data_IF_804314010820
#
_entry.id   IF_804314010820
#
_cell.length_a   1.000
_cell.length_b   1.000
_cell.length_c   1.000
_cell.angle_alpha   90.00
_cell.angle_beta   90.00
_cell.angle_gamma   90.00
#
_symmetry.space_group_name_H-M   'P 1'
#
loop_
_entity.id
_entity.type
_entity.pdbx_description
1 polymer ?
#
# COMPACT_ATOMS: atom_id res chain seq x y z
N UNK A 1 -77.01 -3.05 4.72
CA UNK A 1 -76.49 -1.98 5.58
C UNK A 1 -75.13 -2.17 6.34
N UNK A 2 -74.13 -1.50 5.33
CA UNK A 2 -72.52 -1.68 5.57
C UNK A 2 -72.59 -0.39 6.21
N UNK A 3 -70.98 -0.85 7.31
CA UNK A 3 -70.49 0.35 8.06
C UNK A 3 -70.65 -0.25 9.31
N UNK A 4 -69.88 -1.58 9.99
CA UNK A 4 -69.25 -1.65 11.29
C UNK A 4 -67.92 -2.57 11.36
N UNK A 5 -66.70 -2.32 10.70
CA UNK A 5 -65.66 -3.31 9.98
C UNK A 5 -64.09 -2.52 9.82
N UNK A 6 -63.88 -1.59 10.01
CA UNK A 6 -63.14 -0.11 9.08
C UNK A 6 -62.36 0.59 10.21
N UNK A 7 -62.25 0.27 11.53
CA UNK A 7 -61.48 1.27 12.75
C UNK A 7 -60.40 0.75 13.37
N UNK A 8 -60.19 -0.45 13.61
CA UNK A 8 -58.78 -1.44 14.18
C UNK A 8 -58.07 -1.73 13.53
N UNK A 9 -57.99 -1.66 11.95
CA UNK A 9 -56.46 -2.19 11.29
C UNK A 9 -55.25 -1.32 11.01
N UNK A 10 -55.32 -0.01 11.91
CA UNK A 10 -54.19 1.44 11.58
C UNK A 10 -53.51 1.75 12.21
N UNK A 11 -53.11 0.62 13.40
CA UNK A 11 -52.16 0.74 14.58
C UNK A 11 -50.70 0.14 14.18
N UNK A 12 -50.62 -0.74 13.61
CA UNK A 12 -49.65 -1.78 13.46
C UNK A 12 -48.80 -2.36 12.28
N UNK A 13 -48.41 -1.06 11.82
CA UNK A 13 -47.87 -1.32 10.25
C UNK A 13 -46.36 -0.51 10.10
N UNK A 14 -46.10 0.59 11.45
CA UNK A 14 -45.04 1.44 11.03
C UNK A 14 -44.04 0.76 11.81
N UNK A 15 -43.00 -0.36 12.02
CA UNK A 15 -42.39 -0.87 13.22
C UNK A 15 -41.40 -1.74 12.36
N UNK A 16 -41.60 -1.94 10.82
CA UNK A 16 -40.52 -3.14 9.88
C UNK A 16 -40.20 -2.55 9.04
N UNK A 17 -39.73 -1.30 9.05
CA UNK A 17 -38.71 -0.88 7.65
C UNK A 17 -37.56 0.25 8.92
N UNK A 18 -36.42 -0.53 9.21
CA UNK A 18 -35.69 -0.50 9.53
C UNK A 18 -35.30 -1.40 9.02
N UNK A 19 -35.06 -1.15 7.21
CA UNK A 19 -33.62 -1.61 6.68
C UNK A 19 -32.33 -1.55 7.35
N UNK A 20 -31.90 -2.83 7.98
CA UNK A 20 -30.65 -2.86 8.04
C UNK A 20 -29.84 -2.49 6.84
N UNK A 21 -29.20 -0.96 7.27
CA UNK A 21 -28.40 -1.30 6.52
C UNK A 21 -26.82 -2.27 6.37
N UNK A 22 -26.38 -2.49 5.10
CA UNK A 22 -25.62 -4.06 5.23
C UNK A 22 -24.14 -3.32 6.10
N UNK A 23 -24.05 -4.57 6.91
CA UNK A 23 -23.07 -4.31 7.79
C UNK A 23 -21.64 -3.73 7.01
N UNK A 24 -21.01 -2.88 7.24
CA UNK A 24 -19.31 -2.62 6.96
C UNK A 24 -18.70 -3.73 6.67
N UNK A 25 -18.23 -4.01 5.92
CA UNK A 25 -17.02 -5.45 6.05
C UNK A 25 -15.76 -4.79 6.78
N UNK A 26 -15.57 -5.55 7.53
CA UNK A 26 -14.07 -5.46 8.19
C UNK A 26 -13.49 -6.97 8.21
N UNK A 27 -12.02 -6.26 8.32
CA UNK A 27 -11.24 -7.71 8.66
C UNK A 27 -10.22 -6.78 10.25
N UNK A 28 -9.94 -8.13 11.16
CA UNK A 28 -9.04 -8.14 12.07
C UNK A 28 -7.25 -8.67 11.20
N UNK A 29 -6.60 -8.93 12.60
CA UNK A 29 -5.39 -9.28 12.18
C UNK A 29 -5.44 -10.78 11.61
N UNK A 30 -5.58 -11.55 12.60
CA UNK A 30 -5.97 -12.95 11.82
C UNK A 30 -7.02 -13.25 10.85
N UNK A 31 -7.70 -12.37 10.46
CA UNK A 31 -8.28 -12.36 9.31
C UNK A 31 -7.49 -12.22 7.96
N UNK A 32 -6.79 -11.27 8.23
CA UNK A 32 -5.31 -11.00 7.27
C UNK A 32 -4.67 -12.44 7.02
N UNK A 33 -4.01 -12.36 8.49
CA UNK A 33 -3.17 -14.17 7.95
C UNK A 33 -3.78 -14.92 7.25
N UNK A 34 -5.11 -15.62 7.68
CA UNK A 34 -5.60 -16.27 7.53
C UNK A 34 -5.97 -16.26 5.96
N UNK A 35 -6.32 -14.74 5.47
CA UNK A 35 -6.78 -14.93 3.91
C UNK A 35 -5.39 -14.73 2.73
N UNK A 36 -4.25 -14.06 3.83
CA UNK A 36 -3.03 -13.85 3.21
C UNK A 36 -2.73 -15.82 2.73
N UNK A 37 -2.45 -16.49 3.83
CA UNK A 37 -1.89 -17.81 3.68
C UNK A 37 -2.97 -18.41 2.40
N UNK A 38 -4.30 -18.88 2.41
CA UNK A 38 -4.88 -19.33 1.53
C UNK A 38 -5.57 -18.60 0.25
N UNK A 39 -4.46 -18.02 0.09
CA UNK A 39 -3.80 -17.20 -1.36
C UNK A 39 -2.52 -17.79 -1.67
N UNK A 40 -1.66 -17.69 -0.75
CA UNK A 40 -0.65 -17.70 -1.05
C UNK A 40 -0.17 -19.26 -2.23
N UNK A 41 -0.59 -19.95 -2.28
CA UNK A 41 -0.61 -21.35 -3.49
C UNK A 41 -0.55 -20.11 -5.08
N UNK A 42 -1.58 -19.43 -4.90
CA UNK A 42 -1.74 -18.55 -5.96
C UNK A 42 -0.67 -17.64 -6.62
N UNK A 43 -0.25 -17.08 -4.87
CA UNK A 43 -0.11 -15.64 -5.11
C UNK A 43 1.75 -15.92 -5.51
N UNK A 44 2.47 -16.50 -4.63
CA UNK A 44 3.85 -17.07 -4.34
C UNK A 44 4.31 -17.13 -5.62
N UNK A 45 3.64 -17.60 -6.42
CA UNK A 45 4.79 -17.95 -8.00
C UNK A 45 6.46 -18.16 -8.04
N UNK A 46 6.54 -18.97 -7.35
CA UNK A 46 8.02 -19.67 -7.12
C UNK A 46 8.62 -20.01 -7.97
N UNK A 47 10.08 -19.86 -8.04
CA UNK A 47 10.69 -20.07 -9.01
C UNK A 47 12.47 -20.07 -8.90
N UNK A 48 12.84 -21.30 -9.75
CA UNK A 48 14.58 -21.25 -9.41
C UNK A 48 14.58 -20.48 -10.74
N UNK A 49 15.62 -19.54 -10.47
CA UNK A 49 16.22 -18.02 -11.13
C UNK A 49 17.66 -18.82 -11.56
N UNK A 50 18.52 -19.66 -10.75
CA UNK A 50 19.78 -20.02 -11.04
C UNK A 50 20.58 -20.32 -9.79
N UNK A 51 22.24 -19.84 -9.54
CA UNK A 51 22.95 -20.25 -8.66
C UNK A 51 23.76 -18.77 -8.60
N UNK A 52 23.75 -18.41 -7.28
CA UNK A 52 24.76 -17.68 -6.71
C UNK A 52 25.81 -18.17 -6.11
N UNK A 53 27.18 -17.73 -6.55
CA UNK A 53 28.63 -18.26 -5.88
C UNK A 53 29.41 -16.80 -4.95
N UNK A 54 29.98 -17.54 -4.06
CA UNK A 54 30.33 -16.58 -2.95
C UNK A 54 31.62 -17.14 -2.31
N UNK A 55 32.62 -16.81 -2.57
CA UNK A 55 34.04 -16.81 -1.14
C UNK A 55 33.54 -16.58 0.01
N UNK A 56 33.78 -17.86 0.29
CA UNK A 56 33.97 -17.64 2.23
C UNK A 56 35.20 -18.14 2.20
N UNK A 57 36.15 -17.49 3.34
CA UNK A 57 37.42 -17.84 3.86
C UNK A 57 37.48 -18.08 5.40
N UNK A 58 37.87 -18.61 5.76
CA UNK A 58 38.28 -18.64 7.48
C UNK A 58 39.88 -19.31 7.76
N UNK A 59 40.03 -20.79 7.58
CA UNK A 59 41.44 -20.95 7.39
C UNK A 59 41.98 -21.43 5.57
N UNK A 60 40.92 -21.13 4.89
CA UNK A 60 41.05 -21.21 3.91
C UNK A 60 39.89 -20.89 2.94
N UNK A 61 40.27 -20.28 1.76
CA UNK A 61 38.47 -19.59 0.95
C UNK A 61 38.52 -20.83 0.05
N UNK A 62 37.24 -21.14 -0.06
CA UNK A 62 36.14 -22.13 -0.49
C UNK A 62 35.05 -21.44 -1.37
N UNK A 63 34.82 -22.17 -2.64
CA UNK A 63 33.79 -21.15 -3.34
C UNK A 63 32.41 -21.80 -2.46
N UNK A 64 31.25 -21.40 -2.29
CA UNK A 64 29.81 -21.63 -1.83
C UNK A 64 28.98 -21.07 -2.65
N UNK A 65 27.93 -22.38 -2.69
CA UNK A 65 27.04 -21.44 -3.59
C UNK A 65 25.45 -21.43 -2.62
N UNK A 66 24.91 -20.56 -3.80
CA UNK A 66 23.08 -20.74 -3.27
C UNK A 66 22.24 -20.32 -4.15
N UNK A 67 21.09 -21.11 -4.05
CA UNK A 67 20.04 -21.45 -5.17
C UNK A 67 19.66 -19.51 -5.64
N UNK A 68 19.16 -19.37 -6.35
CA UNK A 68 18.93 -18.02 -6.66
C UNK A 68 17.75 -18.06 -6.89
N UNK A 69 16.40 -17.61 -6.23
CA UNK A 69 15.23 -17.71 -6.37
C UNK A 69 14.56 -16.59 -6.37
N UNK A 70 13.20 -16.46 -6.93
CA UNK A 70 12.32 -16.05 -7.40
C UNK A 70 10.52 -16.02 -7.16
N UNK A 71 10.07 -15.27 -6.60
CA UNK A 71 8.99 -15.32 -5.61
C UNK A 71 8.42 -14.03 -5.09
N UNK A 72 6.93 -14.04 -5.12
CA UNK A 72 6.30 -12.80 -4.26
C UNK A 72 6.28 -13.39 -3.15
N UNK A 73 6.09 -11.94 -2.43
CA UNK A 73 5.68 -11.61 -0.78
C UNK A 73 4.82 -10.61 -0.77
N UNK A 74 4.03 -11.31 0.13
CA UNK A 74 2.76 -10.31 0.81
C UNK A 74 3.50 -9.28 2.06
N UNK A 75 3.86 -8.03 1.22
CA UNK A 75 4.74 -6.92 2.26
C UNK A 75 4.19 -6.03 3.04
N UNK A 76 3.22 -5.54 2.81
CA UNK A 76 2.00 -4.74 2.96
C UNK A 76 0.73 -4.99 2.57
N UNK A 77 -0.23 -4.61 3.89
CA UNK A 77 -1.41 -4.10 3.75
C UNK A 77 -1.54 -3.28 3.59
N UNK A 78 -2.02 -2.72 2.64
CA UNK A 78 -2.52 -1.13 1.90
C UNK A 78 -4.50 -1.20 2.15
N UNK A 79 -4.30 -0.18 2.84
CA UNK A 79 -6.00 0.17 2.86
C UNK A 79 -6.41 1.09 2.36
N UNK A 80 -7.45 1.65 2.13
CA UNK A 80 -8.13 2.90 1.22
C UNK A 80 -9.19 2.96 1.97
N UNK A 81 -10.05 4.37 2.75
CA UNK A 81 -11.04 4.88 3.18
C UNK A 81 -11.56 5.92 3.59
N UNK A 82 -12.99 6.41 3.80
CA UNK A 82 -13.59 7.50 3.53
C UNK A 82 -12.96 8.50 4.91
N UNK A 83 -12.68 7.60 6.14
CA UNK A 83 -12.68 7.99 7.20
C UNK A 83 -11.62 7.16 8.48
N UNK A 84 -11.05 7.39 9.49
CA UNK A 84 -10.46 6.24 10.49
C UNK A 84 -11.25 5.57 10.98
N UNK A 85 -12.82 5.96 11.50
CA UNK A 85 -13.37 5.16 11.99
C UNK A 85 -14.10 3.70 10.79
N UNK A 86 -13.91 4.20 9.21
CA UNK A 86 -14.37 3.38 8.46
C UNK A 86 -13.27 2.31 8.06
N UNK A 87 -12.45 2.69 8.92
CA UNK A 87 -11.10 1.63 8.24
C UNK A 87 -11.34 0.09 7.97
N UNK A 88 -11.37 -0.52 6.98
CA UNK A 88 -12.04 -2.21 6.75
C UNK A 88 -11.09 -2.82 8.24
N UNK A 89 -9.74 -2.66 8.05
CA UNK A 89 -8.91 -3.02 9.33
C UNK A 89 -8.70 -2.51 10.25
N UNK A 90 -9.83 -3.46 11.30
CA UNK A 90 -10.28 -2.49 12.37
C UNK A 90 -9.29 -2.60 14.22
N UNK A 91 -8.95 -4.13 14.24
CA UNK A 91 -8.01 -3.58 15.51
C UNK A 91 -6.52 -3.07 15.15
N UNK A 92 -5.71 -2.86 13.98
CA UNK A 92 -4.67 -2.13 13.86
C UNK A 92 -4.92 -0.86 13.05
N UNK A 93 -5.49 -0.94 11.67
CA UNK A 93 -5.75 0.31 11.01
C UNK A 93 -6.53 1.61 11.36
N UNK A 94 -7.78 1.12 11.86
CA UNK A 94 -8.50 2.19 12.40
C UNK A 94 -7.63 2.97 13.69
N UNK A 95 -7.21 2.66 14.86
CA UNK A 95 -6.85 2.84 15.50
C UNK A 95 -5.28 3.97 14.93
N UNK A 96 -4.56 3.51 14.50
CA UNK A 96 -3.62 3.75 13.82
C UNK A 96 -4.22 4.73 13.20
N UNK A 97 -4.70 5.18 12.32
CA UNK A 97 -5.59 6.21 11.08
C UNK A 97 -6.45 7.20 12.50
N UNK A 98 -6.46 6.89 13.17
CA UNK A 98 -7.78 8.06 14.03
C UNK A 98 -6.28 8.70 15.36
N UNK A 99 -5.42 7.87 15.30
CA UNK A 99 -4.16 8.77 16.42
C UNK A 99 -3.28 9.41 15.78
N UNK A 100 -3.38 8.91 14.11
CA UNK A 100 -2.33 10.00 13.55
C UNK A 100 -3.44 11.63 13.05
N UNK A 101 -4.43 11.30 12.60
CA UNK A 101 -5.58 12.60 12.92
C UNK A 101 -4.84 13.88 12.86
N UNK A 102 -4.47 13.57 14.69
CA UNK A 102 -4.40 14.81 15.40
C UNK A 102 -3.14 15.39 15.03
N UNK A 103 -2.41 14.65 14.38
CA UNK A 103 -0.80 14.79 14.04
C UNK A 103 -1.08 15.42 12.69
N UNK A 104 -1.58 14.58 11.88
CA UNK A 104 -1.93 15.55 10.08
C UNK A 104 -2.81 16.76 10.37
N UNK A 105 -3.44 17.15 11.30
CA UNK A 105 -4.30 18.54 11.88
C UNK A 105 -3.16 19.33 12.71
N UNK A 106 -1.99 19.04 12.91
CA UNK A 106 -0.96 19.96 13.16
C UNK A 106 -0.15 20.39 12.32
N UNK A 107 0.46 19.39 11.71
CA UNK A 107 1.36 19.61 10.18
C UNK A 107 0.89 20.54 9.19
N UNK A 108 -0.54 20.25 9.16
CA UNK A 108 -1.39 21.36 8.16
C UNK A 108 -1.90 22.32 8.61
N UNK A 109 -1.67 22.83 9.82
CA UNK A 109 -2.85 23.97 10.55
C UNK A 109 -4.10 24.02 10.24
N UNK A 110 -4.64 22.85 10.40
CA UNK A 110 -6.19 22.56 9.75
C UNK A 110 -6.59 21.47 10.70
N UNK A 111 -8.23 21.34 10.74
CA UNK A 111 -8.60 20.54 11.12
C UNK A 111 -8.51 18.96 9.97
N UNK A 112 -7.98 18.01 10.52
CA UNK A 112 -8.58 17.03 8.71
C UNK A 112 -9.99 16.48 9.63
N UNK A 113 -10.57 16.48 8.55
CA UNK A 113 -11.68 15.91 8.22
C UNK A 113 -12.01 14.85 7.35
N UNK A 114 -12.91 14.11 6.90
CA UNK A 114 -13.51 13.18 5.65
C UNK A 114 -13.45 13.87 4.42
N UNK A 115 -13.23 15.02 4.34
CA UNK A 115 -13.46 15.46 3.11
C UNK A 115 -11.99 15.99 2.39
N UNK A 116 -12.56 15.69 0.95
CA UNK A 116 -11.52 16.43 -0.06
C UNK A 116 -10.79 17.35 0.41
N UNK A 117 -9.46 17.60 -0.36
CA UNK A 117 -8.75 18.39 0.28
C UNK A 117 -8.87 20.03 0.08
N UNK A 118 -7.91 20.94 0.49
CA UNK A 118 -7.98 22.19 0.13
C UNK A 118 -7.89 22.96 -0.82
N UNK A 119 -8.12 21.86 -2.18
CA UNK A 119 -8.44 22.44 -3.43
C UNK A 119 -9.83 22.86 -3.52
N UNK A 120 -10.77 24.32 -3.98
CA UNK A 120 -12.65 23.90 -3.71
C UNK A 120 -12.16 23.89 -5.69
N UNK A 121 -12.46 22.70 -5.95
CA UNK A 121 -12.79 21.99 -6.68
C UNK A 121 -14.54 21.26 -6.06
N UNK A 122 -15.24 22.41 -6.71
CA UNK A 122 -16.90 22.15 -6.47
C UNK A 122 -17.30 21.14 -7.74
N UNK A 123 -16.82 20.19 -7.67
CA UNK A 123 -17.59 18.96 -8.52
C UNK A 123 -17.40 17.32 -7.67
N UNK A 124 -18.79 17.57 -6.83
CA UNK A 124 -18.80 16.04 -6.51
C UNK A 124 -18.59 14.85 -7.09
N UNK A 125 -17.84 15.08 -8.35
CA UNK A 125 -17.48 13.81 -9.30
C UNK A 125 -16.12 13.04 -9.35
N UNK A 126 -15.18 13.62 -7.65
CA UNK A 126 -13.86 13.36 -7.47
C UNK A 126 -14.44 12.43 -6.47
N UNK A 127 -13.80 11.25 -6.17
CA UNK A 127 -13.74 10.73 -5.17
C UNK A 127 -12.13 10.55 -4.37
N UNK A 128 -12.64 11.46 -3.32
CA UNK A 128 -11.02 11.38 -2.04
C UNK A 128 -11.74 10.57 -1.48
N UNK A 129 -9.94 9.46 -1.20
CA UNK A 129 -9.97 8.52 0.08
C UNK A 129 -8.73 8.76 1.07
N UNK A 130 -8.62 8.46 1.98
CA UNK A 130 -7.44 8.15 2.84
C UNK A 130 -6.68 7.21 2.38
N UNK A 131 -5.53 6.44 3.21
CA UNK A 131 -4.72 5.17 2.42
C UNK A 131 -3.90 5.17 3.78
N UNK A 132 -3.57 3.75 3.43
CA UNK A 132 -2.29 3.66 4.40
C UNK A 132 -2.00 2.54 3.25
N UNK A 133 -0.34 2.17 4.32
CA UNK A 133 -0.02 0.98 4.18
C UNK A 133 1.17 0.77 5.65
N UNK A 134 0.17 -0.68 5.77
CA UNK A 134 1.01 -1.20 7.16
C UNK A 134 1.66 -2.37 7.01
N UNK A 135 3.12 -2.80 7.44
CA UNK A 135 3.20 -4.09 7.03
C UNK A 135 2.84 -5.60 7.21
N UNK A 136 2.34 -6.35 6.47
CA UNK A 136 1.48 -7.70 6.34
C UNK A 136 2.06 -8.61 7.71
N UNK A 137 1.04 -8.51 8.81
CA UNK A 137 1.65 -9.87 9.91
C UNK A 137 2.31 -11.22 9.20
N UNK A 138 2.18 -11.51 8.15
CA UNK A 138 2.09 -12.84 7.14
C UNK A 138 3.19 -12.35 6.26
N UNK A 139 3.69 -11.30 6.35
CA UNK A 139 4.75 -10.99 4.87
C UNK A 139 5.80 -11.47 5.37
N UNK A 140 6.54 -11.52 6.68
CA UNK A 140 7.72 -12.49 7.11
C UNK A 140 7.63 -14.00 7.12
N UNK A 141 6.99 -14.66 5.77
CA UNK A 141 6.54 -16.13 5.96
C UNK A 141 7.48 -17.31 6.22
N UNK A 142 8.74 -16.57 5.60
CA UNK A 142 9.92 -17.55 6.02
C UNK A 142 10.33 -17.61 7.87
N UNK A 143 10.13 -16.43 8.25
CA UNK A 143 10.39 -15.89 9.67
C UNK A 143 9.04 -17.36 10.77
N UNK A 144 7.50 -16.79 9.95
CA UNK A 144 6.50 -17.66 10.80
C UNK A 144 6.78 -18.62 10.69
N UNK A 145 7.68 -19.84 9.15
CA UNK A 145 7.14 -20.83 9.24
C UNK A 145 8.83 -21.87 10.15
N UNK A 146 9.60 -20.47 10.12
CA UNK A 146 10.69 -20.84 11.19
C UNK A 146 10.45 -21.00 12.63
N UNK A 147 9.67 -20.18 13.11
CA UNK A 147 9.04 -20.10 14.18
C UNK A 147 7.78 -20.87 14.89
N UNK A 148 7.52 -21.41 13.81
CA UNK A 148 6.18 -23.15 14.06
C UNK A 148 4.89 -22.34 14.35
N UNK A 149 4.93 -20.84 13.79
CA UNK A 149 3.38 -20.51 13.70
C UNK A 149 3.68 -19.07 14.90
N UNK A 150 4.41 -19.07 15.69
CA UNK A 150 4.66 -17.71 16.85
C UNK A 150 5.18 -16.82 15.93
N UNK A 151 4.18 -15.73 16.38
CA UNK A 151 4.74 -13.83 16.01
C UNK A 151 4.43 -13.23 17.01
N UNK A 152 5.59 -12.44 17.16
CA UNK A 152 5.76 -11.86 18.68
C UNK A 152 5.39 -10.18 18.14
N UNK A 153 3.99 -9.94 18.34
CA UNK A 153 3.46 -8.45 18.25
C UNK A 153 4.63 -7.03 18.63
N UNK A 154 4.67 -6.07 17.40
CA UNK A 154 5.62 -5.12 18.29
C UNK A 154 5.02 -4.67 19.59
N UNK A 155 5.83 -3.95 20.59
CA UNK A 155 4.87 -2.88 21.43
C UNK A 155 4.67 -1.88 20.85
N UNK A 156 5.41 -1.33 19.93
CA UNK A 156 4.92 0.24 19.00
C UNK A 156 4.86 -0.17 17.85
N UNK A 157 4.35 0.83 16.61
CA UNK A 157 4.27 0.88 15.45
C UNK A 157 5.10 1.93 15.11
N UNK A 158 6.08 1.82 14.19
CA UNK A 158 6.72 2.12 13.77
C UNK A 158 6.36 3.25 12.67
N UNK A 159 6.23 4.36 13.05
CA UNK A 159 5.65 6.03 12.34
C UNK A 159 7.18 6.23 11.10
N UNK A 160 6.39 6.59 10.39
CA UNK A 160 6.97 7.55 9.49
C UNK A 160 8.07 8.50 9.55
N UNK A 161 9.42 8.55 9.53
CA UNK A 161 10.25 9.85 9.29
C UNK A 161 9.86 10.14 8.18
N UNK A 162 10.67 12.17 8.28
CA UNK A 162 10.86 12.84 7.10
C UNK A 162 12.58 12.46 6.23
N UNK A 163 13.08 11.12 6.35
CA UNK A 163 14.01 10.43 5.50
C UNK A 163 14.13 10.47 4.59
N UNK A 164 13.23 10.21 3.90
CA UNK A 164 12.91 10.46 2.57
C UNK A 164 12.46 11.68 1.81
N UNK A 165 11.75 12.05 2.31
CA UNK A 165 11.73 13.72 2.09
C UNK A 165 12.81 14.63 2.04
N UNK A 166 13.49 14.86 3.10
CA UNK A 166 14.96 15.30 2.76
C UNK A 166 15.58 14.89 2.04
N UNK A 167 15.45 13.59 1.57
CA UNK A 167 16.21 13.50 -0.09
C UNK A 167 15.51 13.64 -1.36
N UNK A 168 14.41 14.38 -1.01
CA UNK A 168 13.90 14.65 -2.79
C UNK A 168 14.24 15.98 -3.26
N UNK A 169 15.08 16.63 -2.54
CA UNK A 169 15.26 18.03 -2.95
C UNK A 169 16.69 17.84 -4.19
N UNK A 170 17.64 16.99 -3.29
CA UNK A 170 18.97 16.20 -4.12
C UNK A 170 19.13 15.04 -5.00
N UNK A 171 18.17 14.63 -5.25
CA UNK A 171 17.54 13.05 -5.57
C UNK A 171 16.26 13.00 -6.80
N UNK A 172 15.26 13.72 -5.91
CA UNK A 172 14.03 13.53 -6.62
C UNK A 172 13.67 14.56 -7.70
N UNK A 173 13.87 15.87 -7.30
CA UNK A 173 14.00 16.88 -8.63
C UNK A 173 15.21 16.73 -9.77
N UNK A 174 16.60 15.92 -9.44
CA UNK A 174 16.89 16.00 -10.89
C UNK A 174 16.67 14.68 -11.17
N UNK A 175 15.95 13.84 -10.82
CA UNK A 175 15.33 12.90 -11.82
C UNK A 175 14.15 13.69 -12.39
N UNK A 176 13.01 13.83 -11.63
CA UNK A 176 11.99 14.38 -12.43
C UNK A 176 11.91 15.38 -13.53
N UNK A 177 13.49 16.11 -13.44
CA UNK A 177 13.96 17.25 -14.49
C UNK A 177 14.18 16.34 -15.65
N UNK A 178 15.16 14.74 -15.66
CA UNK A 178 15.57 14.46 -16.19
C UNK A 178 14.22 13.44 -17.05
N UNK A 179 13.39 13.46 -16.34
CA UNK A 179 12.02 12.70 -17.35
C UNK A 179 11.31 13.56 -17.93
N UNK A 180 11.54 15.02 -18.02
CA UNK A 180 11.05 16.06 -18.33
C UNK A 180 11.64 15.93 -20.05
N UNK A 181 13.33 15.52 -20.25
CA UNK A 181 13.54 15.70 -21.07
C UNK A 181 13.06 14.58 -22.21
N UNK A 182 12.49 13.55 -21.54
CA UNK A 182 12.41 12.39 -22.72
C UNK A 182 10.28 13.00 -23.45
N UNK A 183 10.40 14.04 -22.82
CA UNK A 183 8.53 14.24 -23.03
C UNK A 183 8.91 15.52 -24.45
N UNK A 184 7.96 15.09 -25.36
CA UNK A 184 7.97 16.01 -26.22
C UNK A 184 7.85 17.39 -26.48
N UNK A 185 8.85 18.42 -26.96
CA UNK A 185 8.42 19.76 -26.79
C UNK A 185 7.11 20.15 -26.86
N UNK A 186 6.70 19.79 -27.70
CA UNK A 186 4.74 19.94 -28.55
C UNK A 186 4.03 20.09 -26.63
N UNK A 187 3.99 18.93 -25.92
CA UNK A 187 3.38 18.15 -24.96
C UNK A 187 3.77 18.90 -23.69
N UNK A 188 5.36 19.54 -23.07
CA UNK A 188 5.95 19.76 -21.91
C UNK A 188 5.79 21.64 -22.32
N UNK A 189 5.54 22.02 -23.45
CA UNK A 189 5.51 23.60 -23.96
C UNK A 189 3.94 24.23 -23.89
N UNK A 190 2.85 22.95 -23.97
CA UNK A 190 1.53 23.58 -23.78
C UNK A 190 0.72 22.79 -22.49
N UNK A 191 0.81 21.67 -22.08
CA UNK A 191 0.36 20.88 -20.62
C UNK A 191 0.97 20.96 -19.55
N UNK A 192 2.51 21.37 -19.31
CA UNK A 192 3.65 20.69 -18.38
C UNK A 192 4.48 22.53 -18.45
N UNK A 193 4.31 23.29 -19.03
CA UNK A 193 4.81 24.69 -19.05
C UNK A 193 5.00 24.89 -17.14
N UNK A 194 3.42 25.04 -16.46
CA UNK A 194 3.87 25.56 -15.06
C UNK A 194 4.62 24.55 -14.47
N UNK A 195 4.52 23.50 -14.37
CA UNK A 195 5.62 22.00 -13.99
C UNK A 195 6.55 22.67 -14.47
N UNK A 196 7.03 22.82 -15.93
CA UNK A 196 8.78 23.02 -15.83
C UNK A 196 9.47 24.25 -15.50
N UNK A 197 8.12 25.81 -15.71
CA UNK A 197 8.27 26.28 -14.87
C UNK A 197 8.90 25.98 -13.05
N UNK A 198 8.42 25.32 -12.39
CA UNK A 198 8.16 25.10 -11.14
C UNK A 198 9.61 24.21 -11.06
N UNK A 199 9.89 23.10 -11.72
CA UNK A 199 11.04 22.29 -11.97
C UNK A 199 12.26 23.25 -11.94
N UNK A 200 12.37 24.34 -12.67
CA UNK A 200 13.07 25.14 -12.92
C UNK A 200 13.69 25.97 -11.57
N UNK A 201 12.42 26.08 -10.95
CA UNK A 201 12.36 27.62 -9.64
C UNK A 201 11.49 26.55 -8.60
N UNK A 202 12.22 25.60 -7.86
CA UNK A 202 11.61 24.78 -7.24
C UNK A 202 11.93 25.73 -5.73
N UNK A 203 12.60 26.72 -5.62
CA UNK A 203 12.57 27.33 -4.17
C UNK A 203 11.64 27.38 -3.10
N UNK A 204 10.22 28.13 -3.68
CA UNK A 204 9.33 28.41 -2.67
C UNK A 204 8.82 27.06 -2.42
N UNK A 205 8.66 26.15 -2.89
CA UNK A 205 7.67 24.93 -3.16
C UNK A 205 9.06 24.32 -2.19
N UNK A 206 10.29 24.04 -2.11
CA UNK A 206 11.39 23.87 -1.37
C UNK A 206 11.53 23.97 0.49
N UNK A 207 11.16 25.39 0.33
CA UNK A 207 10.99 26.46 1.82
C UNK A 207 9.58 25.99 2.14
N UNK A 208 8.91 25.34 1.61
CA UNK A 208 6.95 24.65 1.74
C UNK A 208 7.43 23.23 2.93
N UNK A 209 8.35 22.63 1.52
CA UNK A 209 8.77 21.41 2.01
C UNK A 209 9.68 21.01 3.45
N UNK A 210 10.31 22.44 3.64
CA UNK A 210 11.27 22.32 4.81
C UNK A 210 10.40 22.40 5.98
N UNK A 211 9.48 24.06 5.70
CA UNK A 211 8.63 23.81 7.34
C UNK A 211 7.47 22.41 7.04
N UNK A 212 7.01 21.77 6.16
CA UNK A 212 6.07 20.44 6.49
C UNK A 212 7.85 19.59 7.87
N UNK A 213 8.80 19.47 6.99
CA UNK A 213 9.59 18.26 7.81
C UNK A 213 9.92 19.08 8.82
N UNK A 214 9.87 20.00 9.47
CA UNK A 214 10.01 20.36 10.80
C UNK A 214 8.78 20.16 11.98
N UNK A 215 7.48 20.39 11.25
CA UNK A 215 6.34 20.35 11.90
C UNK A 215 6.17 18.54 12.00
N UNK A 216 6.56 17.91 11.40
CA UNK A 216 6.82 16.35 11.04
C UNK A 216 7.34 15.76 12.36
N UNK A 217 8.39 16.54 12.20
CA UNK A 217 9.25 15.82 13.52
C UNK A 217 9.16 16.62 15.09
N UNK A 218 8.44 17.46 14.97
CA UNK A 218 7.73 18.27 16.04
C UNK A 218 6.97 17.24 16.96
N UNK A 219 6.12 16.88 15.38
CA UNK A 219 4.42 15.92 16.51
C UNK A 219 4.98 14.36 16.40
N UNK A 220 5.80 14.25 15.53
CA UNK A 220 6.84 12.60 16.14
C UNK A 220 6.94 12.42 17.02
N UNK A 221 7.89 13.58 18.08
CA UNK A 221 8.53 13.05 19.34
C UNK A 221 7.15 12.98 20.55
N UNK A 222 6.05 13.43 20.06
CA UNK A 222 4.81 13.10 21.39
C UNK A 222 3.80 12.51 21.03
N UNK A 223 4.33 11.27 19.80
CA UNK A 223 3.15 10.21 19.16
C UNK A 223 3.64 8.90 19.89
N UNK A 224 3.02 8.62 20.94
CA UNK A 224 2.88 7.40 21.45
C UNK A 224 1.68 7.04 20.20
N UNK A 225 1.91 5.93 19.30
CA UNK A 225 1.33 5.25 18.79
C UNK A 225 0.69 3.64 19.39
N UNK A 226 -0.38 3.87 20.06
CA UNK A 226 -1.34 3.30 20.09
C UNK A 226 -0.92 1.46 21.11
N UNK A 227 -0.86 1.03 21.79
CA UNK A 227 -0.40 -0.17 22.63
C UNK A 227 -1.89 -1.14 21.91
N UNK A 228 -2.72 -0.94 20.90
CA UNK A 228 -3.96 -1.69 20.23
C UNK A 228 -3.44 -2.68 19.92
N UNK A 229 -2.56 -4.07 19.98
CA UNK A 229 -1.64 -5.17 19.50
C UNK A 229 -1.68 -5.94 20.88
N UNK A 230 -2.77 -6.44 21.85
CA UNK A 230 -2.33 -7.23 22.21
C UNK A 230 -3.97 -7.58 21.91
N UNK A 231 -3.08 -9.51 21.37
CA UNK A 231 -3.55 -10.59 21.73
C UNK A 231 -4.05 -11.06 19.80
N UNK A 232 -3.46 -11.75 19.32
CA UNK A 232 -3.34 -12.17 18.27
C UNK A 232 -3.07 -13.63 18.37
N UNK A 233 -3.63 -14.23 19.35
CA UNK A 233 -3.12 -15.76 19.21
C UNK A 233 -4.06 -16.86 18.10
N UNK A 234 -5.23 -16.20 17.76
CA UNK A 234 -6.00 -16.72 17.52
C UNK A 234 -5.56 -17.18 15.53
N UNK A 235 -4.76 -16.62 14.98
CA UNK A 235 -4.66 -17.07 13.66
C UNK A 235 -4.17 -18.29 13.08
N UNK A 236 -3.10 -18.97 14.39
CA UNK A 236 -2.10 -20.12 14.13
C UNK A 236 -2.27 -21.13 13.90
N UNK A 237 -3.76 -21.61 13.59
CA UNK A 237 -3.76 -23.44 13.06
C UNK A 237 -3.79 -23.44 11.27
N UNK A 238 -3.82 -22.25 10.95
CA UNK A 238 -3.80 -22.57 9.32
C UNK A 238 -2.44 -22.27 8.42
N UNK A 239 -1.23 -22.29 9.59
CA UNK A 239 0.16 -21.78 9.27
C UNK A 239 0.33 -23.52 9.00
N UNK A 240 0.51 -24.07 10.02
CA UNK A 240 0.68 -25.12 10.31
C UNK A 240 0.50 -26.16 9.03
N UNK A 241 -0.54 -25.74 8.04
CA UNK A 241 -0.80 -27.00 7.06
C UNK A 241 -0.09 -26.24 6.11
N UNK A 242 0.72 -25.16 6.07
CA UNK A 242 2.32 -24.62 4.98
C UNK A 242 3.72 -26.02 5.62
N UNK A 243 3.89 -25.59 6.97
CA UNK A 243 4.45 -26.70 7.23
C UNK A 243 4.11 -27.98 6.60
N UNK A 244 3.35 -28.45 6.21
CA UNK A 244 3.80 -29.40 5.14
C UNK A 244 4.45 -29.82 4.14
N UNK A 245 4.63 -28.67 3.45
CA UNK A 245 5.26 -28.32 2.48
C UNK A 245 6.20 -27.99 2.95
N UNK A 246 6.86 -27.55 3.81
CA UNK A 246 8.23 -27.07 4.14
C UNK A 246 8.05 -28.49 5.05
N UNK A 247 8.07 -29.55 5.38
CA UNK A 247 8.11 -30.28 6.10
C UNK A 247 8.68 -32.06 5.12
N UNK A 248 8.04 -31.72 3.43
CA UNK A 248 9.01 -32.74 2.87
C UNK A 248 10.20 -31.84 2.29
N UNK A 249 10.75 -31.15 2.15
CA UNK A 249 11.76 -30.63 1.78
C UNK A 249 12.55 -30.14 3.16
N UNK A 250 13.14 -31.14 3.87
CA UNK A 250 13.87 -30.89 5.15
C UNK A 250 15.51 -30.83 4.60
N UNK A 251 15.78 -29.48 5.07
CA UNK A 251 17.27 -29.20 5.15
C UNK A 251 17.49 -27.48 5.29
N UNK A 252 16.60 -26.83 5.31
CA UNK A 252 17.47 -25.24 4.79
C UNK A 252 15.99 -23.95 4.88
N UNK A 253 16.66 -23.20 5.82
CA UNK A 253 15.79 -21.90 5.82
C UNK A 253 16.43 -21.10 5.01
N UNK A 254 16.57 -21.25 3.33
CA UNK A 254 16.60 -21.11 2.03
C UNK A 254 15.51 -21.02 1.47
N UNK A 255 14.73 -21.10 1.51
CA UNK A 255 13.42 -21.31 0.83
C UNK A 255 12.90 -19.99 0.06
N UNK A 256 12.74 -19.14 0.98
CA UNK A 256 12.15 -17.89 0.48
C UNK A 256 12.98 -16.50 1.23
N UNK A 257 13.15 -15.75 -0.12
CA UNK A 257 13.60 -14.08 0.17
C UNK A 257 12.70 -13.41 1.76
N UNK A 258 13.17 -12.97 2.17
CA UNK A 258 12.39 -12.29 3.34
C UNK A 258 12.17 -11.10 2.62
N UNK A 259 11.06 -10.88 2.91
CA UNK A 259 10.52 -9.47 2.60
C UNK A 259 10.74 -8.08 3.02
N UNK A 260 10.46 -6.84 2.31
CA UNK A 260 10.92 -5.62 2.66
C UNK A 260 10.04 -4.66 3.30
N UNK A 261 9.11 -5.14 3.70
CA UNK A 261 8.38 -4.45 4.80
C UNK A 261 8.43 -5.33 6.10
N UNK A 262 8.30 -3.98 7.48
CA UNK A 262 8.70 -4.96 9.12
C UNK A 262 7.31 -4.95 9.63
N UNK A 263 6.70 -6.13 9.62
CA UNK A 263 5.55 -6.61 10.50
C UNK A 263 4.82 -5.22 10.98
N UNK A 264 3.34 -5.42 10.73
CA UNK A 264 3.16 -4.00 11.70
C UNK A 264 3.60 -2.29 11.29
N UNK A 265 4.82 -2.51 10.97
CA UNK A 265 5.36 -0.88 10.45
C UNK A 265 4.64 -0.53 9.33
N UNK A 266 4.48 1.30 9.90
CA UNK A 266 3.52 1.80 9.39
C UNK A 266 4.54 2.09 7.86
N UNK A 267 4.37 1.92 6.68
CA UNK A 267 5.12 2.67 5.54
C UNK A 267 4.45 3.69 5.26
N UNK A 268 3.19 3.72 5.14
CA UNK A 268 2.71 5.52 4.57
C UNK A 268 1.32 5.50 5.65
N UNK A 269 1.28 6.37 5.79
CA UNK A 269 -0.61 6.84 6.45
C UNK A 269 -0.67 8.52 5.59
N UNK A 270 -2.11 8.71 5.05
CA UNK A 270 -2.23 10.10 4.16
C UNK A 270 -2.67 11.24 5.29
N UNK A 271 -3.12 11.32 6.93
CA UNK A 271 -3.08 12.19 7.32
C UNK A 271 -1.68 12.69 7.81
N UNK A 272 -0.86 11.91 8.01
CA UNK A 272 0.59 12.20 8.28
C UNK A 272 1.07 12.63 7.46
N UNK A 273 0.56 12.39 6.03
CA UNK A 273 1.38 12.71 4.47
C UNK A 273 0.35 14.04 4.55
N UNK A 274 -0.88 14.26 5.04
CA UNK A 274 -1.98 15.40 4.75
C UNK A 274 -1.66 16.66 3.96
N UNK A 275 -0.60 17.27 4.12
CA UNK A 275 -0.20 18.31 2.89
C UNK A 275 0.28 17.66 1.61
N UNK A 276 0.85 16.35 1.12
CA UNK A 276 1.31 16.21 0.01
C UNK A 276 -0.50 15.35 -0.42
N UNK A 277 -0.56 14.15 0.53
CA UNK A 277 -1.88 13.57 -0.02
C UNK A 277 -3.15 14.38 -0.27
N UNK A 278 -3.47 15.06 0.34
CA UNK A 278 -4.51 16.27 0.11
C UNK A 278 -4.16 17.33 -0.83
N UNK A 279 -3.13 17.64 -1.67
CA UNK A 279 -2.65 18.30 -2.42
C UNK A 279 -2.57 19.56 -2.03
N UNK A 280 -2.23 19.90 -0.72
CA UNK A 280 -2.07 21.16 -0.02
C UNK A 280 -0.64 21.73 -0.97
N UNK A 281 0.11 21.20 -1.17
CA UNK A 281 1.45 21.09 -1.51
C UNK A 281 2.02 20.33 -3.20
N UNK A 282 2.05 21.35 -4.31
CA UNK A 282 1.52 20.73 -5.80
C UNK A 282 2.84 20.23 -5.89
N UNK A 283 3.77 19.18 -4.95
CA UNK A 283 4.96 18.55 -5.45
C UNK A 283 4.62 17.50 -6.50
N UNK A 284 3.55 16.91 -6.41
CA UNK A 284 3.36 15.74 -7.29
C UNK A 284 3.00 16.61 -8.76
N UNK A 285 2.30 17.96 -9.34
CA UNK A 285 2.44 18.42 -10.47
C UNK A 285 3.91 18.62 -10.63
N UNK A 286 4.93 18.15 -9.91
CA UNK A 286 6.35 18.32 -11.14
C UNK A 286 6.62 17.31 -11.85
N UNK A 287 6.06 15.99 -11.49
CA UNK A 287 5.66 14.71 -12.25
C UNK A 287 5.37 14.92 -13.66
N UNK A 288 5.85 14.88 -14.81
CA UNK A 288 5.46 14.56 -16.32
C UNK A 288 4.18 13.74 -16.45
N UNK A 289 4.34 12.24 -15.69
CA UNK A 289 3.05 11.81 -15.56
C UNK A 289 1.82 12.60 -15.21
N UNK A 290 1.64 13.48 -14.35
CA UNK A 290 0.80 14.21 -13.77
C UNK A 290 0.01 15.36 -14.81
N UNK A 291 0.75 14.98 -16.20
CA UNK A 291 0.30 16.00 -17.04
C UNK A 291 -0.02 15.66 -18.53
N UNK A 292 0.45 14.13 -18.52
CA UNK A 292 0.67 13.73 -20.01
C UNK A 292 -0.13 12.46 -19.89
N UNK A 293 -2.06 12.23 -20.38
CA UNK A 293 -2.94 11.45 -20.56
C UNK A 293 -1.90 9.99 -20.80
N UNK A 294 -2.11 8.70 -20.33
CA UNK A 294 -1.80 8.08 -20.75
C UNK A 294 -0.29 7.12 -20.07
N UNK A 295 0.35 8.04 -19.28
CA UNK A 295 1.91 7.72 -19.04
C UNK A 295 1.26 7.47 -17.29
N UNK A 296 1.79 6.79 -16.98
CA UNK A 296 1.29 6.12 -15.80
C UNK A 296 0.26 6.22 -15.47
N UNK A 297 -0.54 5.20 -15.88
CA UNK A 297 -1.93 4.47 -15.60
C UNK A 297 -2.13 3.34 -15.03
N UNK A 298 -3.06 3.17 -14.03
CA UNK A 298 -3.36 1.52 -13.92
C UNK A 298 -4.37 1.08 -14.94
N UNK A 299 -3.64 0.21 -15.55
CA UNK A 299 -4.15 -0.09 -17.19
C UNK A 299 -3.50 -0.89 -17.87
N UNK A 300 -4.02 -1.19 -19.11
CA UNK A 300 -3.37 -2.51 -19.92
C UNK A 300 -3.64 -1.24 -21.77
N UNK A 301 -3.31 -0.27 -21.53
CA UNK A 301 -2.87 0.27 -23.15
C UNK A 301 -3.72 1.91 -22.67
N UNK A 302 -3.56 2.54 -23.62
CA UNK A 302 -4.38 3.86 -23.77
C UNK A 302 -5.41 4.27 -23.58
N UNK A 303 -6.34 3.17 -24.20
CA UNK A 303 -7.91 3.36 -24.12
C UNK A 303 -8.75 1.91 -22.97
N UNK A 304 -8.25 1.87 -22.33
CA UNK A 304 -8.46 1.27 -21.47
C UNK A 304 -7.70 1.32 -19.53
N UNK A 305 -8.05 2.48 -19.35
CA UNK A 305 -7.01 2.60 -17.55
C UNK A 305 -8.69 2.95 -16.06
N UNK A 306 -8.44 2.07 -15.37
CA UNK A 306 -8.77 2.81 -14.34
C UNK A 306 -8.63 3.80 -13.39
N UNK A 307 -7.91 4.77 -13.78
CA UNK A 307 -7.06 5.90 -13.81
C UNK A 307 -5.88 5.46 -13.27
N UNK A 308 -5.38 7.41 -13.46
CA UNK A 308 -3.82 7.80 -13.27
C UNK A 308 -3.31 7.67 -12.43
N UNK A 309 -1.99 6.93 -11.93
CA UNK A 309 -0.93 6.36 -10.89
C UNK A 309 -0.44 8.28 -10.31
N UNK A 310 -0.54 9.27 -11.30
CA UNK A 310 0.14 10.47 -10.93
C UNK A 310 -0.77 11.81 -11.44
N UNK A 311 -1.09 12.73 -10.26
CA UNK A 311 -0.31 13.14 -9.27
C UNK A 311 -0.64 12.19 -8.16
N UNK A 312 0.04 11.71 -7.18
CA UNK A 312 -0.06 10.83 -6.33
C UNK A 312 -1.41 11.52 -4.95
N UNK A 313 -2.00 11.80 -5.24
CA UNK A 313 -2.97 12.45 -4.28
C UNK A 313 -3.97 11.35 -3.73
N UNK A 314 -4.96 11.66 -2.86
CA UNK A 314 -6.07 10.60 -2.35
C UNK A 314 -7.41 10.95 -3.47
N UNK A 315 -7.11 12.01 -4.48
CA UNK A 315 -8.26 12.03 -5.18
C UNK A 315 -8.18 11.62 -6.80
N UNK A 316 -8.93 10.96 -6.93
CA UNK A 316 -9.26 9.97 -8.27
C UNK A 316 -10.37 10.45 -9.18
N UNK A 317 -10.78 11.02 -9.97
CA UNK A 317 -12.28 10.46 -10.73
C UNK A 317 -11.96 8.88 -11.07
N UNK A 318 -12.81 8.23 -10.47
CA UNK A 318 -12.87 6.98 -10.76
C UNK A 318 -14.37 6.28 -10.30
N UNK A 319 -16.04 6.44 -11.32
CA UNK A 319 -17.09 5.90 -10.60
C UNK A 319 -17.31 4.90 -10.14
N UNK A 320 -16.55 3.78 -10.34
CA UNK A 320 -16.37 2.67 -9.53
C UNK A 320 -15.48 2.40 -8.11
N UNK A 321 -15.69 2.51 -7.23
CA UNK A 321 -15.12 2.85 -5.87
C UNK A 321 -14.40 1.36 -5.73
N UNK A 322 -14.46 0.46 -5.61
CA UNK A 322 -13.37 -0.65 -5.85
C UNK A 322 -12.05 -0.37 -6.81
N UNK A 323 -12.33 0.15 -7.85
CA UNK A 323 -11.23 0.36 -8.80
C UNK A 323 -10.67 1.61 -8.49
N UNK A 324 -11.41 2.84 -7.66
CA UNK A 324 -10.66 3.85 -7.41
C UNK A 324 -9.61 3.35 -5.90
N UNK A 325 -10.08 2.70 -5.03
CA UNK A 325 -9.32 2.22 -4.50
C UNK A 325 -7.90 1.59 -4.88
N UNK A 326 -8.27 0.58 -5.51
CA UNK A 326 -6.98 -0.36 -6.45
C UNK A 326 -6.26 0.71 -7.02
N UNK A 327 -6.41 1.80 -7.59
CA UNK A 327 -5.35 2.86 -7.84
C UNK A 327 -4.67 3.70 -6.99
N UNK A 328 -5.95 4.02 -5.81
CA UNK A 328 -4.88 4.67 -4.57
C UNK A 328 -4.12 4.11 -4.16
N UNK A 329 -4.47 2.39 -3.89
CA UNK A 329 -3.28 1.62 -3.78
C UNK A 329 -2.33 1.34 -4.69
N UNK A 330 -2.29 1.73 -5.27
CA UNK A 330 -1.07 1.86 -6.52
C UNK A 330 -0.23 3.05 -6.41
N UNK A 331 -1.02 3.76 -5.77
CA UNK A 331 -0.26 5.07 -5.76
C UNK A 331 0.60 5.35 -4.52
N UNK A 332 0.20 4.67 -3.24
CA UNK A 332 0.57 4.08 -2.11
C UNK A 332 2.00 3.02 -2.39
N UNK A 333 2.01 2.49 -3.39
CA UNK A 333 2.91 1.31 -3.91
C UNK A 333 3.69 1.63 -4.02
N UNK A 334 3.54 3.00 -5.33
CA UNK A 334 4.32 3.46 -5.61
C UNK A 334 5.41 4.57 -4.98
N UNK A 335 5.02 4.97 -3.93
CA UNK A 335 5.44 5.74 -3.07
C UNK A 335 6.32 4.87 -2.32
N UNK A 336 6.02 4.14 -1.37
CA UNK A 336 6.87 3.04 -0.67
C UNK A 336 7.88 2.32 -1.35
N UNK A 337 7.73 2.17 -2.45
CA UNK A 337 9.17 1.55 -2.83
C UNK A 337 9.86 1.80 -3.68
N UNK A 338 9.76 3.09 -3.83
CA UNK A 338 10.87 4.41 -4.62
C UNK A 338 11.74 5.39 -3.70
N UNK A 339 12.73 5.76 -3.64
CA UNK A 339 13.15 6.51 -2.82
C UNK A 339 13.28 8.06 -3.70
N UNK A 340 13.90 8.70 -2.44
CA UNK A 340 13.07 10.82 -2.69
C UNK A 340 12.36 11.08 -3.27
N UNK A 341 10.54 10.49 -2.78
CA UNK A 341 9.30 10.75 -2.77
C UNK A 341 9.30 11.92 -2.10
N UNK A 342 7.98 12.91 -2.85
CA UNK A 342 7.86 14.05 -2.10
C UNK A 342 6.76 13.58 -0.92
N UNK A 343 6.55 13.14 -0.51
CA UNK A 343 5.90 12.70 0.75
C UNK A 343 6.28 11.94 1.86
N UNK A 344 5.97 11.85 3.26
CA UNK A 344 5.88 11.93 4.52
C UNK A 344 6.04 9.47 4.88
N UNK A 345 6.91 8.89 4.19
CA UNK A 345 6.84 7.71 4.33
C UNK A 345 7.93 6.52 4.70
N UNK A 346 7.83 5.61 5.24
CA UNK A 346 9.25 4.58 5.58
C UNK A 346 9.30 3.86 4.26
N UNK A 347 10.15 3.67 3.52
CA UNK A 347 10.54 2.96 1.88
C UNK A 347 10.75 1.39 2.17
N UNK A 348 10.19 0.83 1.44
CA UNK A 348 10.12 -0.58 1.87
C UNK A 348 11.18 -1.22 0.94
N UNK A 349 12.26 -1.82 1.95
CA UNK A 349 13.60 -2.29 1.25
C UNK A 349 13.88 -3.25 2.26
N UNK A 350 14.49 -4.06 1.36
CA UNK A 350 14.93 -5.52 2.26
C UNK A 350 15.75 -5.15 2.76
N UNK A 351 15.84 -6.18 4.29
CA UNK A 351 17.59 -6.28 4.65
C UNK A 351 18.62 -6.73 4.10
N UNK A 352 19.67 -6.37 3.45
CA UNK A 352 20.44 -7.45 3.05
C UNK A 352 21.42 -8.39 4.43
N UNK A 353 20.93 -8.04 5.68
CA UNK A 353 21.64 -9.50 6.29
C UNK A 353 21.08 -10.73 6.06
N UNK A 354 22.31 -11.37 5.86
CA UNK A 354 21.96 -12.82 5.37
C UNK A 354 21.40 -12.81 3.61
N UNK A 355 21.08 -11.85 3.35
CA UNK A 355 20.62 -12.45 1.89
C UNK A 355 21.13 -11.05 0.71
N UNK A 356 21.47 -11.25 -0.34
CA UNK A 356 21.67 -10.55 -1.57
C UNK A 356 20.34 -10.62 -2.55
N UNK A 357 19.78 -9.11 -3.00
CA UNK A 357 18.91 -9.17 -3.52
C UNK A 357 18.90 -8.38 -5.03
N UNK A 358 18.38 -9.30 -5.85
CA UNK A 358 19.15 -8.88 -7.29
C UNK A 358 17.79 -7.58 -8.03
N UNK A 359 16.41 -7.83 -7.48
CA UNK A 359 15.57 -7.51 -7.72
C UNK A 359 14.49 -7.20 -6.95
N UNK A 360 14.20 -5.92 -6.45
CA UNK A 360 13.42 -5.70 -5.17
C UNK A 360 12.52 -4.84 -5.83
N UNK A 361 11.27 -4.83 -5.70
CA UNK A 361 10.59 -3.93 -5.81
C UNK A 361 9.81 -3.47 -7.68
N UNK A 362 10.34 -4.72 -8.63
CA UNK A 362 9.70 -4.37 -10.03
C UNK A 362 8.60 -4.66 -10.41
N UNK A 363 7.87 -6.00 -9.97
CA UNK A 363 6.46 -6.41 -9.95
C UNK A 363 5.89 -6.56 -8.76
N UNK A 364 4.65 -6.17 -8.96
CA UNK A 364 3.58 -6.49 -7.67
C UNK A 364 2.13 -7.12 -7.93
N UNK A 365 1.85 -7.98 -7.18
CA UNK A 365 -0.23 -7.95 -7.40
C UNK A 365 -0.40 -7.41 -6.39
N UNK A 366 -1.45 -8.15 -6.50
CA UNK A 366 -2.74 -7.84 -5.75
C UNK A 366 -3.58 -8.74 -4.95
N UNK A 367 -4.39 -8.82 -3.89
CA UNK A 367 -5.29 -9.47 -3.19
C UNK A 367 -5.99 -8.71 -2.52
N UNK A 368 -7.21 -8.82 -2.84
CA UNK A 368 -8.26 -8.17 -2.27
C UNK A 368 -8.72 -9.05 -0.53
N UNK A 369 -8.56 -8.02 0.77
CA UNK A 369 -8.49 -9.04 1.77
C UNK A 369 -9.92 -8.57 2.10
N UNK A 370 -10.42 -7.04 1.88
CA UNK A 370 -11.68 -6.52 2.51
C UNK A 370 -12.46 -5.83 1.15
N UNK A 371 -13.84 -5.59 0.84
CA UNK A 371 -14.75 -6.31 1.60
C UNK A 371 -15.00 -7.82 1.66
N UNK A 372 -14.82 -8.80 0.33
CA UNK A 372 -14.74 -9.80 -0.16
C UNK A 372 -13.19 -10.45 -0.29
N UNK A 373 -12.91 -11.33 0.49
CA UNK A 373 -11.52 -12.02 0.54
C UNK A 373 -11.18 -12.37 -0.44
N UNK A 374 -10.39 -12.41 -1.65
CA UNK A 374 -9.63 -13.07 -2.75
C UNK A 374 -8.74 -13.82 -2.17
N UNK A 375 -9.18 -15.27 -3.13
CA UNK A 375 -8.72 -16.20 -2.46
C UNK A 375 -7.19 -16.48 -3.80
N UNK A 376 -7.11 -15.81 -4.67
CA UNK A 376 -5.97 -15.45 -6.28
C UNK A 376 -5.55 -13.98 -6.19
N UNK A 377 -4.41 -13.85 -6.67
CA UNK A 377 -4.22 -12.85 -6.99
C UNK A 377 -4.64 -11.86 -8.10
N UNK A 378 -4.38 -10.73 -8.41
CA UNK A 378 -4.37 -10.13 -9.59
C UNK A 378 -3.69 -8.91 -9.44
N UNK A 379 -3.95 -8.92 -11.37
CA UNK A 379 -2.98 -7.63 -11.50
C UNK A 379 -4.19 -6.49 -11.96
N UNK A 380 -3.91 -4.73 -10.77
CA UNK A 380 -4.78 -4.40 -11.29
C UNK A 380 -5.13 -3.46 -12.91
N UNK A 381 -5.95 -3.02 -13.34
CA UNK A 381 -6.40 -2.70 -14.69
C UNK A 381 -6.28 -3.55 -16.01
N UNK A 382 -7.25 -4.50 -15.09
CA UNK A 382 -7.71 -5.62 -16.22
C UNK A 382 -8.89 -5.23 -16.88
N UNK A 383 -8.41 -5.07 -18.59
CA UNK A 383 -9.73 -4.80 -19.26
C UNK A 383 -11.20 -5.62 -18.86
N UNK A 384 -11.80 -4.90 -19.07
CA UNK A 384 -13.36 -5.76 -18.65
C UNK A 384 -14.24 -4.69 -19.58
N UNK A 385 -14.13 -4.29 -20.39
CA UNK A 385 -14.96 -3.35 -21.57
C UNK A 385 -15.95 -4.03 -21.86
N UNK A 386 -15.58 -5.20 -21.84
CA UNK A 386 -16.44 -5.99 -23.32
C UNK A 386 -17.32 -7.15 -22.12
N UNK A 387 -17.52 -7.06 -20.47
CA UNK A 387 -17.74 -7.87 -19.98
C UNK A 387 -19.48 -7.67 -19.41
N UNK A 388 -19.84 -8.59 -18.93
CA UNK A 388 -21.50 -8.29 -18.95
C UNK A 388 -21.42 -7.56 -17.64
N UNK A 389 -20.48 -7.53 -17.05
CA UNK A 389 -20.40 -7.20 -15.29
C UNK A 389 -18.93 -6.57 -15.50
N UNK A 390 -18.81 -4.92 -14.86
CA UNK A 390 -17.31 -4.79 -14.41
C UNK A 390 -16.92 -5.12 -13.45
N UNK A 391 -15.34 -5.01 -13.51
CA UNK A 391 -14.52 -5.75 -12.42
C UNK A 391 -14.82 -4.90 -11.12
N UNK A 392 -14.87 -5.94 -10.08
CA UNK A 392 -15.52 -4.92 -9.03
C UNK A 392 -17.16 -4.90 -8.66
N UNK A 393 -17.82 -5.24 -9.37
CA UNK A 393 -19.46 -5.93 -9.29
C UNK A 393 -19.75 -6.32 -7.93
N UNK A 394 -20.41 -5.97 -7.39
CA UNK A 394 -20.52 -6.79 -6.23
C UNK A 394 -19.40 -6.88 -4.47
N UNK A 395 -18.11 -6.04 -5.19
CA UNK A 395 -17.22 -6.01 -4.39
C UNK A 395 -16.93 -4.59 -3.68
N UNK A 396 -18.15 -3.84 -3.74
CA UNK A 396 -17.91 -2.30 -2.97
C UNK A 396 -18.97 -2.89 -1.65
N UNK A 397 -17.87 -2.14 -0.61
CA UNK A 397 -18.44 -2.08 0.56
C UNK A 397 -19.72 -1.05 0.90
N UNK A 398 -20.07 -0.95 2.02
CA UNK A 398 -21.54 0.10 2.47
C UNK A 398 -20.70 1.43 2.87
N UNK A 399 -19.86 1.17 3.92
CA UNK A 399 -19.10 2.26 4.27
C UNK A 399 -17.72 2.90 3.53
N UNK A 400 -17.74 2.06 2.17
CA UNK A 400 -16.47 2.19 0.64
C UNK A 400 -15.20 2.13 1.42
N UNK A 401 -14.67 1.15 2.22
CA UNK A 401 -13.54 0.86 2.85
C UNK A 401 -12.86 -0.35 2.14
N UNK A 402 -11.25 -0.79 1.60
CA UNK A 402 -10.52 -1.63 1.18
C UNK A 402 -9.71 -1.82 1.64
N UNK A 403 -9.43 -3.17 1.90
CA UNK A 403 -8.25 -3.53 2.10
C UNK A 403 -7.58 -4.54 1.06
N UNK A 404 -5.92 -4.63 0.57
CA UNK A 404 -5.22 -4.94 -0.07
C UNK A 404 -4.23 -5.44 0.11
N UNK A 405 -3.96 -6.94 0.34
CA UNK A 405 -2.46 -7.37 0.48
C UNK A 405 -1.73 -6.99 -1.10
N UNK A 406 -0.44 -6.61 -0.92
CA UNK A 406 0.14 -6.66 -1.87
C UNK A 406 1.45 -7.34 -1.71
N UNK A 407 1.79 -8.56 -2.99
CA UNK A 407 2.39 -9.15 -3.25
C UNK A 407 3.79 -8.54 -4.08
N UNK A 408 4.50 -8.40 -3.27
CA UNK A 408 6.00 -7.68 -4.14
C UNK A 408 7.09 -9.19 -4.27
N UNK A 409 7.14 -8.83 -6.12
CA UNK A 409 8.49 -9.86 -6.15
C UNK A 409 9.50 -9.47 -5.64
N UNK A 410 10.26 -10.65 -5.03
CA UNK A 410 11.63 -10.24 -4.80
C UNK A 410 12.83 -11.44 -5.65
N UNK A 411 13.98 -11.11 -6.10
CA UNK A 411 15.16 -12.15 -6.36
C UNK A 411 15.76 -11.98 -5.43
N UNK A 412 16.50 -13.45 -5.32
CA UNK A 412 17.49 -12.93 -3.89
C UNK A 412 18.31 -14.35 -3.66
N UNK A 413 19.48 -14.40 -3.04
CA UNK A 413 20.54 -15.66 -2.73
C UNK A 413 20.93 -15.60 -1.30
N UNK A 414 20.86 -16.35 -0.33
CA UNK A 414 21.23 -16.55 1.05
C UNK A 414 22.88 -16.14 0.75
N UNK A 415 23.23 -15.12 1.42
CA UNK A 415 25.17 -14.69 1.53
C UNK A 415 25.42 -16.13 2.23
N UNK A 416 26.61 -16.33 1.35
CA UNK A 416 27.64 -17.11 2.02
C UNK A 416 28.64 -17.37 2.14
N UNK A 417 28.92 -15.86 2.25
CA UNK A 417 30.47 -15.08 1.95
C UNK A 417 30.21 -13.67 1.46
N UNK A 418 31.47 -13.54 0.67
CA UNK A 418 31.73 -12.37 -0.42
C UNK A 418 31.22 -12.96 -1.46
N UNK A 419 30.02 -12.10 -2.07
CA UNK A 419 29.64 -12.47 -3.56
C UNK A 419 30.53 -12.34 -4.60
N UNK A 420 30.37 -13.55 -6.02
CA UNK A 420 31.48 -13.13 -6.56
C UNK A 420 30.56 -12.54 -7.92
N UNK A 421 29.58 -13.63 -8.41
CA UNK A 421 28.82 -13.51 -9.30
C UNK A 421 27.71 -14.57 -9.90
N UNK A 422 26.56 -14.34 -9.98
CA UNK A 422 25.45 -15.30 -10.52
C UNK A 422 25.02 -16.30 -11.99
N UNK A 423 24.78 -16.97 -11.92
CA UNK A 423 24.48 -17.54 -13.02
C UNK A 423 22.91 -17.85 -13.33
N UNK A 424 21.71 -17.30 -14.26
CA UNK A 424 20.54 -17.94 -14.50
C UNK A 424 20.70 -19.46 -14.58
#
# INVERSE_FOLDING_TARGET
MIIRWLSHCFVTAAAAALLCAPAAASITTPGVISKTVAAAPSCLSYRVEGVCFFLYCSFGCRIRTSIKISHYVPDVVVSTFNAPTQHPWKDVGAPVASALTGAGSTITGRLLDSSAGSLDAGSGLATFKSADAIGNPAGQFAALLASGGSMTLPTTIAVPSVSELSKFASQGLPAIARSWANVPSSVADTVGKDAKAMVNAPQALMNSVSSVMKSVEGVRQALDIVDSVQQVQGAIDSVQQISGIASSISGSGSLFCPGGATNFGLHFQSELDAPFWRGILPVEMLYAQSWVPGLGEVGNGYTQTWGNVYPRTGELYQPHPVKASAVLAERVASIIYKSAQPHIYTKVTPTSSGYRYFNAGEKRKWQMLSPIAATKCVNFGTNDSLALTSWGDGQTDSADGYAWNLWQQYTCCRRRGAYLYSIP
#
